data_IF_292613492380
#
_entry.id   IF_292613492380
#
_cell.length_a   1.000
_cell.length_b   1.000
_cell.length_c   1.000
_cell.angle_alpha   90.00
_cell.angle_beta   90.00
_cell.angle_gamma   90.00
#
_symmetry.space_group_name_H-M   'P 1'
#
loop_
_entity.id
_entity.type
_entity.pdbx_description
1 polymer ?
#
# COMPACT_ATOMS: atom_id res chain seq x y z
N UNK A 1 23.32 -0.50 -21.00
CA UNK A 1 24.52 0.48 -19.80
C UNK A 1 23.83 1.73 -19.50
N UNK A 2 23.28 2.58 -20.49
CA UNK A 2 22.94 3.82 -20.54
C UNK A 2 22.30 4.04 -20.01
N UNK A 3 20.43 3.63 -19.38
CA UNK A 3 19.62 3.79 -18.22
C UNK A 3 20.04 3.52 -16.81
N UNK A 4 21.02 2.46 -16.82
CA UNK A 4 21.49 2.28 -15.80
C UNK A 4 22.50 3.15 -15.10
N UNK A 5 23.03 4.16 -15.66
CA UNK A 5 23.87 5.54 -15.42
C UNK A 5 22.86 6.44 -15.42
N UNK A 6 21.79 6.69 -16.25
CA UNK A 6 20.56 7.72 -14.88
C UNK A 6 20.16 7.43 -14.28
N UNK A 7 19.58 6.31 -13.78
CA UNK A 7 19.14 5.99 -12.80
C UNK A 7 19.76 6.19 -11.38
N UNK A 8 21.00 5.87 -11.64
CA UNK A 8 22.01 6.23 -10.51
C UNK A 8 22.34 7.37 -10.47
N UNK A 9 22.28 8.44 -11.32
CA UNK A 9 22.41 10.07 -11.53
C UNK A 9 21.16 10.62 -10.46
N UNK A 10 19.51 9.57 -11.13
CA UNK A 10 18.22 10.25 -10.41
C UNK A 10 18.49 10.60 -8.79
N UNK A 11 18.81 9.14 -8.63
CA UNK A 11 19.00 9.13 -7.11
C UNK A 11 19.55 9.44 -6.68
N UNK A 12 21.26 10.18 -7.09
CA UNK A 12 22.09 11.30 -6.17
C UNK A 12 21.36 12.46 -6.52
N UNK A 13 20.88 13.03 -7.55
CA UNK A 13 20.51 14.03 -7.24
C UNK A 13 19.41 14.43 -6.26
N UNK A 14 18.45 13.07 -6.41
CA UNK A 14 17.28 13.66 -5.64
C UNK A 14 17.77 13.33 -3.92
N UNK A 15 18.56 13.15 -3.33
CA UNK A 15 19.32 13.26 -2.43
C UNK A 15 19.91 14.56 -2.43
N UNK A 16 20.41 14.85 -3.41
CA UNK A 16 21.32 16.26 -2.95
C UNK A 16 20.55 17.45 -3.11
N UNK A 17 19.59 17.27 -3.92
CA UNK A 17 18.28 18.61 -3.87
C UNK A 17 17.37 18.76 -2.76
N UNK A 18 17.03 17.07 -2.28
CA UNK A 18 16.42 17.24 -0.66
C UNK A 18 17.69 17.50 0.41
N UNK A 19 18.71 17.41 0.53
CA UNK A 19 19.77 17.87 1.30
C UNK A 19 19.73 19.94 1.35
N UNK A 20 19.77 20.14 -0.20
CA UNK A 20 19.87 21.15 -0.20
C UNK A 20 18.73 22.25 -0.08
N UNK A 21 17.54 21.42 -0.53
CA UNK A 21 15.92 21.93 0.25
C UNK A 21 16.07 22.30 1.67
N UNK A 22 16.52 21.33 2.37
CA UNK A 22 16.49 20.81 4.08
C UNK A 22 17.22 21.94 4.69
N UNK A 23 18.44 22.30 4.14
CA UNK A 23 19.32 23.07 4.91
C UNK A 23 19.62 24.16 4.38
N UNK A 24 19.48 24.60 3.28
CA UNK A 24 20.25 25.78 2.63
C UNK A 24 19.20 26.99 3.19
N UNK A 25 20.11 28.10 3.60
CA UNK A 25 19.22 29.47 4.10
C UNK A 25 18.81 30.00 3.13
N UNK A 26 17.20 30.78 3.20
CA UNK A 26 16.97 31.16 2.27
C UNK A 26 16.70 32.93 2.25
N UNK A 27 16.86 33.16 0.76
CA UNK A 27 17.64 34.42 0.66
C UNK A 27 16.16 34.68 0.69
N UNK A 28 16.36 36.02 1.68
CA UNK A 28 14.61 36.66 2.27
C UNK A 28 15.60 38.07 2.11
N UNK A 29 16.88 38.68 1.82
CA UNK A 29 17.08 39.92 1.05
C UNK A 29 18.06 39.73 0.07
N UNK A 30 18.50 40.50 -1.17
CA UNK A 30 19.18 40.18 -2.41
C UNK A 30 21.10 40.67 -2.12
N UNK A 31 21.44 39.62 -1.51
CA UNK A 31 22.66 39.56 -1.61
C UNK A 31 24.04 38.81 -2.27
N UNK A 32 24.85 38.86 -2.90
CA UNK A 32 25.68 37.29 -3.98
C UNK A 32 25.72 36.90 -5.24
N UNK A 33 25.84 37.34 -5.93
CA UNK A 33 25.75 37.10 -7.44
C UNK A 33 26.54 35.67 -8.03
N UNK A 34 27.11 35.96 -7.22
CA UNK A 34 28.61 34.62 -7.50
C UNK A 34 28.06 32.98 -6.83
N UNK A 35 27.48 32.76 -5.79
CA UNK A 35 27.05 31.34 -5.34
C UNK A 35 25.68 30.84 -6.11
N UNK A 36 24.88 31.65 -6.59
CA UNK A 36 23.81 31.98 -6.98
C UNK A 36 23.76 30.89 -8.90
N UNK A 37 24.93 31.40 -9.39
CA UNK A 37 25.35 30.86 -10.53
C UNK A 37 25.99 28.88 -10.44
N UNK A 38 26.39 28.72 -9.37
CA UNK A 38 26.16 27.43 -9.24
C UNK A 38 25.22 26.71 -9.22
N UNK A 39 24.39 27.16 -8.35
CA UNK A 39 23.24 26.49 -7.59
C UNK A 39 22.22 26.41 -9.08
N UNK A 40 22.35 27.42 -9.96
CA UNK A 40 21.53 27.47 -11.33
C UNK A 40 21.55 27.09 -11.78
N UNK A 41 23.24 26.45 -12.25
CA UNK A 41 23.90 25.33 -13.16
C UNK A 41 23.72 24.18 -12.67
N UNK A 42 23.65 23.94 -11.21
CA UNK A 42 23.01 22.52 -10.62
C UNK A 42 21.72 22.45 -10.96
N UNK A 43 20.78 23.08 -10.54
CA UNK A 43 19.28 22.76 -10.90
C UNK A 43 18.90 22.96 -12.44
N UNK A 44 19.65 23.40 -13.23
CA UNK A 44 19.32 23.11 -14.76
C UNK A 44 20.17 22.03 -15.34
N UNK A 45 21.03 21.59 -15.13
CA UNK A 45 22.03 20.02 -14.87
C UNK A 45 20.60 19.05 -14.57
N UNK A 46 20.07 19.52 -13.44
CA UNK A 46 19.13 18.26 -13.02
C UNK A 46 18.09 18.10 -13.90
N UNK A 47 17.46 19.26 -14.67
CA UNK A 47 16.61 19.24 -15.19
C UNK A 47 16.58 18.37 -16.48
N UNK A 48 17.82 18.73 -16.86
CA UNK A 48 18.29 17.74 -18.25
C UNK A 48 18.34 15.85 -17.67
N UNK A 49 18.37 15.86 -16.32
CA UNK A 49 18.38 14.75 -16.00
C UNK A 49 17.27 13.59 -16.22
N UNK A 50 15.89 14.65 -16.26
CA UNK A 50 15.02 13.61 -16.56
C UNK A 50 14.83 12.56 -17.13
N UNK A 51 13.65 11.39 -17.20
CA UNK A 51 13.25 10.29 -17.81
C UNK A 51 13.04 10.51 -19.63
N UNK A 52 12.22 11.72 -19.36
CA UNK A 52 11.77 12.54 -20.41
C UNK A 52 13.45 12.65 -21.81
N UNK A 53 14.43 13.55 -21.03
CA UNK A 53 15.65 13.85 -21.97
C UNK A 53 15.92 12.49 -22.59
N UNK A 54 15.82 11.27 -21.82
CA UNK A 54 16.34 9.90 -22.71
C UNK A 54 15.30 9.44 -23.64
N UNK A 55 14.10 10.14 -23.70
CA UNK A 55 13.25 9.80 -24.96
C UNK A 55 13.17 10.56 -26.12
N UNK A 56 13.57 11.38 -25.85
CA UNK A 56 13.84 12.41 -27.14
C UNK A 56 14.81 11.83 -28.41
N UNK A 57 15.94 11.30 -27.60
CA UNK A 57 17.22 10.61 -28.42
C UNK A 57 16.95 9.54 -29.74
N UNK A 58 15.59 9.18 -29.14
CA UNK A 58 15.14 7.82 -29.98
C UNK A 58 14.04 7.90 -31.41
N UNK A 59 13.51 9.49 -31.37
CA UNK A 59 13.08 10.14 -32.60
C UNK A 59 13.63 10.87 -34.08
N UNK A 60 14.81 10.23 -34.58
CA UNK A 60 14.99 11.07 -35.67
C UNK A 60 15.86 9.72 -36.43
N UNK A 61 15.28 8.85 -37.85
CA UNK A 61 16.73 8.42 -38.58
C UNK A 61 16.44 7.03 -38.52
N UNK A 62 15.94 6.04 -39.41
CA UNK A 62 16.50 4.50 -40.03
C UNK A 62 17.35 5.06 -40.95
N UNK A 63 18.19 3.53 -40.30
CA UNK A 63 19.53 3.30 -41.27
C UNK A 63 20.21 2.57 -40.93
N UNK A 64 20.25 1.34 -41.40
CA UNK A 64 21.01 0.15 -40.84
C UNK A 64 22.28 0.31 -41.58
N UNK A 65 23.35 0.78 -40.42
CA UNK A 65 24.58 0.80 -40.91
C UNK A 65 25.59 0.18 -39.76
N UNK A 66 26.18 -0.87 -39.88
CA UNK A 66 27.47 -1.81 -38.84
C UNK A 66 28.31 -0.82 -39.31
N UNK A 67 29.20 -0.36 -38.10
CA UNK A 67 30.47 0.47 -37.90
C UNK A 67 30.84 0.94 -36.78
N UNK A 68 32.24 0.64 -36.19
CA UNK A 68 32.27 0.75 -34.99
C UNK A 68 32.21 1.58 -34.48
N UNK A 69 31.79 2.22 -32.71
CA UNK A 69 32.59 2.82 -32.10
C UNK A 69 32.04 3.05 -30.79
N UNK A 70 31.58 1.59 -30.52
CA UNK A 70 31.42 1.04 -28.88
C UNK A 70 32.19 1.55 -27.38
N UNK A 71 33.34 1.79 -27.87
CA UNK A 71 34.15 1.51 -26.93
C UNK A 71 34.31 3.31 -25.84
N UNK A 72 34.05 4.04 -25.99
CA UNK A 72 35.04 5.72 -25.49
C UNK A 72 33.43 6.25 -25.00
N UNK A 73 32.01 5.94 -24.89
CA UNK A 73 31.30 6.72 -24.24
C UNK A 73 30.84 5.83 -22.81
N UNK A 74 31.57 4.37 -22.57
CA UNK A 74 31.43 3.88 -21.00
C UNK A 74 32.36 4.04 -20.22
N UNK A 75 33.49 4.57 -20.84
CA UNK A 75 34.76 4.60 -19.96
C UNK A 75 34.50 6.37 -18.83
N UNK A 76 33.63 7.37 -19.61
CA UNK A 76 33.73 8.91 -19.32
C UNK A 76 32.10 9.14 -18.26
N UNK A 77 31.61 8.16 -18.00
CA UNK A 77 30.94 8.09 -17.06
C UNK A 77 30.90 7.02 -16.05
N UNK A 78 31.68 6.06 -15.73
CA UNK A 78 32.24 5.42 -14.54
C UNK A 78 32.93 6.12 -13.45
N UNK A 79 34.33 7.46 -14.04
CA UNK A 79 34.85 8.29 -13.09
C UNK A 79 34.01 9.29 -12.97
N UNK A 80 32.66 9.44 -13.33
CA UNK A 80 32.30 10.85 -12.47
C UNK A 80 30.96 10.57 -11.18
N UNK A 81 31.29 9.07 -10.97
CA UNK A 81 30.22 9.02 -9.85
C UNK A 81 31.36 9.02 -8.20
N UNK A 82 32.51 9.67 -8.81
CA UNK A 82 33.70 9.91 -7.94
C UNK A 82 33.69 11.17 -7.52
N UNK A 83 34.06 12.29 -8.44
CA UNK A 83 33.70 13.46 -8.48
C UNK A 83 32.22 14.13 -7.91
N UNK A 84 31.00 12.63 -8.01
CA UNK A 84 29.84 13.19 -7.54
C UNK A 84 29.81 13.51 -5.99
N UNK A 85 30.35 12.23 -5.37
CA UNK A 85 30.44 12.47 -4.04
C UNK A 85 31.23 13.12 -3.41
N UNK A 86 32.56 13.54 -3.90
CA UNK A 86 33.02 14.24 -3.58
C UNK A 86 32.27 15.98 -3.47
N UNK A 87 31.38 16.27 -4.72
CA UNK A 87 31.03 17.33 -4.53
C UNK A 87 29.66 17.59 -3.71
N UNK A 88 29.48 16.31 -3.32
CA UNK A 88 27.99 16.15 -1.82
C UNK A 88 28.64 16.71 -0.98
N UNK A 89 29.77 16.10 -0.81
CA UNK A 89 30.84 16.17 0.54
C UNK A 89 31.20 17.79 0.78
N UNK A 90 31.71 18.20 -0.37
CA UNK A 90 31.72 19.42 -0.98
C UNK A 90 30.85 20.36 -0.26
N UNK A 91 30.04 20.10 -0.59
CA UNK A 91 28.24 20.68 -0.69
C UNK A 91 27.81 20.68 0.62
N UNK A 92 28.21 20.03 1.30
CA UNK A 92 28.24 19.73 2.80
C UNK A 92 28.73 20.73 3.99
N UNK A 93 29.89 20.12 3.28
CA UNK A 93 30.96 21.31 3.62
C UNK A 93 30.69 23.02 3.48
N UNK A 94 30.45 23.28 2.72
CA UNK A 94 30.16 24.16 2.14
C UNK A 94 28.91 24.90 2.89
N UNK A 95 27.46 24.07 3.07
CA UNK A 95 26.08 24.14 3.86
C UNK A 95 26.41 24.40 5.44
N UNK A 96 27.19 24.06 6.10
CA UNK A 96 27.97 23.83 7.18
C UNK A 96 28.86 25.08 7.11
N UNK A 97 29.29 26.13 6.58
CA UNK A 97 30.51 27.27 6.44
C UNK A 97 29.13 28.19 6.26
N UNK A 98 28.29 27.76 5.99
CA UNK A 98 26.93 28.87 5.21
C UNK A 98 26.01 29.02 6.58
N UNK A 99 26.13 28.12 7.29
CA UNK A 99 24.85 28.00 8.68
C UNK A 99 25.54 28.97 9.86
N UNK A 100 26.52 29.67 9.75
CA UNK A 100 27.50 30.44 10.62
C UNK A 100 27.18 32.05 9.96
N UNK A 101 26.59 31.86 8.85
CA UNK A 101 26.31 33.34 8.90
C UNK A 101 25.11 33.65 8.01
N UNK A 102 24.01 33.78 9.10
CA UNK A 102 22.34 34.06 8.79
C UNK A 102 22.12 35.39 8.19
N UNK A 103 22.95 36.21 7.49
CA UNK A 103 22.68 37.13 6.19
C UNK A 103 22.53 36.20 5.03
N UNK A 104 23.39 35.90 4.89
CA UNK A 104 23.20 35.41 3.17
C UNK A 104 21.95 34.45 2.88
N UNK A 105 21.34 34.21 2.49
CA UNK A 105 20.32 33.34 2.21
C UNK A 105 21.45 32.29 0.47
N UNK A 106 21.35 31.29 0.18
CA UNK A 106 21.88 30.33 -0.30
C UNK A 106 20.57 30.29 -1.52
N UNK A 107 19.44 29.87 -1.50
CA UNK A 107 18.13 29.72 -1.99
C UNK A 107 17.42 30.39 -2.42
N UNK A 108 16.68 31.23 -3.23
CA UNK A 108 15.19 31.98 -3.49
C UNK A 108 14.45 30.77 -3.45
N UNK A 109 13.30 31.56 -3.28
CA UNK A 109 11.99 30.98 -3.03
C UNK A 109 11.81 29.85 -4.16
N UNK A 110 11.82 30.66 -5.50
CA UNK A 110 11.74 29.90 -6.80
C UNK A 110 12.69 28.76 -7.16
N UNK A 111 14.10 28.81 -6.49
CA UNK A 111 14.69 27.59 -6.32
C UNK A 111 14.07 26.53 -5.63
N UNK A 112 13.58 26.89 -4.73
CA UNK A 112 12.83 25.80 -3.77
C UNK A 112 11.39 25.41 -4.15
N UNK A 113 10.78 26.13 -5.30
CA UNK A 113 9.48 25.54 -6.16
C UNK A 113 10.06 24.80 -7.49
N UNK A 114 10.80 25.26 -7.91
CA UNK A 114 11.96 24.21 -9.34
C UNK A 114 11.66 23.39 -8.50
N UNK A 115 12.68 23.27 -7.67
CA UNK A 115 13.30 21.61 -6.47
C UNK A 115 11.68 20.67 -6.38
N UNK A 116 10.42 21.46 -6.01
CA UNK A 116 9.77 20.88 -5.72
C UNK A 116 8.97 19.98 -6.63
N UNK A 117 8.45 21.02 -7.94
CA UNK A 117 8.41 20.70 -9.30
C UNK A 117 9.31 19.58 -10.01
N UNK A 118 10.50 19.64 -9.97
CA UNK A 118 11.04 18.51 -10.25
C UNK A 118 10.92 17.48 -9.52
N UNK A 119 10.57 17.09 -8.14
CA UNK A 119 10.33 15.87 -7.71
C UNK A 119 8.65 15.40 -7.71
N UNK A 120 7.74 16.40 -7.89
CA UNK A 120 6.31 15.87 -8.12
C UNK A 120 6.09 15.56 -9.95
N UNK A 121 6.79 15.90 -10.33
CA UNK A 121 7.46 15.19 -11.97
C UNK A 121 7.74 13.81 -12.15
N UNK A 122 9.35 13.71 -11.13
CA UNK A 122 9.47 12.61 -10.90
C UNK A 122 8.92 11.65 -10.32
N UNK A 123 8.11 12.18 -9.50
CA UNK A 123 8.08 11.03 -8.49
C UNK A 123 6.58 10.42 -9.53
N UNK A 124 6.01 11.16 -10.28
CA UNK A 124 4.55 11.01 -11.05
C UNK A 124 4.84 10.19 -12.42
N UNK A 125 6.39 10.50 -12.96
CA UNK A 125 6.66 9.81 -13.80
C UNK A 125 7.79 8.89 -14.20
N UNK A 126 8.10 8.63 -12.87
CA UNK A 126 9.31 7.52 -12.69
C UNK A 126 8.72 6.32 -12.45
N UNK A 127 9.56 4.98 -13.03
CA UNK A 127 9.17 3.72 -13.13
C UNK A 127 10.09 3.24 -11.96
N UNK A 128 11.26 3.14 -12.00
CA UNK A 128 12.36 2.47 -11.62
C UNK A 128 12.09 2.72 -9.95
N UNK A 129 12.25 1.75 -9.31
CA UNK A 129 11.82 1.84 -7.85
C UNK A 129 12.93 2.34 -6.93
N UNK A 130 13.93 2.23 -7.52
CA UNK A 130 15.05 2.81 -6.77
C UNK A 130 15.63 4.48 -6.75
N UNK A 131 15.00 4.38 -7.99
CA UNK A 131 14.69 6.41 -8.43
C UNK A 131 13.49 6.95 -7.53
N UNK A 132 12.33 6.32 -7.56
CA UNK A 132 11.11 7.12 -6.87
C UNK A 132 11.83 7.01 -5.47
N UNK A 133 12.17 6.08 -5.45
CA UNK A 133 12.32 5.75 -3.46
C UNK A 133 13.22 7.04 -2.59
N UNK A 134 14.45 7.51 -3.98
CA UNK A 134 15.23 8.37 -3.61
C UNK A 134 14.54 9.60 -3.32
N UNK A 135 13.76 9.89 -4.60
CA UNK A 135 13.08 10.99 -4.55
C UNK A 135 11.89 10.83 -3.63
N UNK A 136 11.61 9.98 -3.02
CA UNK A 136 10.60 10.34 -1.79
C UNK A 136 11.41 11.01 -1.08
N UNK A 137 12.85 10.21 -0.68
CA UNK A 137 13.39 11.01 0.80
C UNK A 137 13.99 11.76 0.51
N UNK A 138 14.21 12.68 -1.01
CA UNK A 138 14.49 14.15 -0.92
C UNK A 138 13.48 15.04 -0.70
N UNK A 139 12.28 14.64 -1.48
CA UNK A 139 10.75 15.11 -1.19
C UNK A 139 10.28 15.39 -0.16
N UNK A 140 10.08 14.43 0.63
CA UNK A 140 10.06 14.32 2.37
C UNK A 140 10.81 15.36 3.46
N UNK A 141 12.45 15.68 2.94
CA UNK A 141 12.74 16.93 3.76
C UNK A 141 12.61 18.28 3.01
N UNK A 142 12.33 17.99 1.64
CA UNK A 142 11.77 19.60 1.02
C UNK A 142 10.36 20.00 1.68
N UNK A 143 9.61 18.79 1.51
CA UNK A 143 8.26 19.10 2.13
C UNK A 143 8.24 19.01 3.62
N UNK A 144 8.71 19.06 4.71
CA UNK A 144 8.95 18.94 6.15
C UNK A 144 9.47 20.39 6.07
N UNK A 145 10.59 21.26 5.66
CA UNK A 145 10.85 22.51 5.50
C UNK A 145 9.57 23.63 4.95
N UNK A 146 9.33 22.98 4.09
CA UNK A 146 8.08 23.88 3.63
C UNK A 146 6.78 24.35 4.87
N UNK A 147 6.35 23.00 5.40
CA UNK A 147 5.81 22.94 6.48
C UNK A 147 6.22 23.77 7.92
N UNK A 148 7.45 23.89 7.76
CA UNK A 148 8.04 24.46 8.96
C UNK A 148 8.19 25.88 8.54
N UNK A 149 8.38 26.44 7.11
CA UNK A 149 8.22 27.74 6.84
C UNK A 149 7.55 28.74 7.42
N UNK A 150 7.41 29.55 8.01
CA UNK A 150 6.42 30.74 8.45
C UNK A 150 5.68 31.04 7.71
N UNK A 151 4.40 31.04 7.67
CA UNK A 151 3.04 31.11 7.08
C UNK A 151 3.02 32.70 5.93
N UNK A 152 3.03 32.37 4.61
CA UNK A 152 3.32 32.62 3.30
C UNK A 152 3.35 31.27 2.15
N UNK A 153 3.96 31.95 0.96
CA UNK A 153 3.43 31.15 -0.22
C UNK A 153 4.03 29.92 -0.15
N UNK A 154 5.61 29.77 0.09
CA UNK A 154 6.08 28.38 0.81
C UNK A 154 5.26 27.22 1.61
N UNK A 155 4.69 27.90 2.47
CA UNK A 155 4.01 26.95 3.68
C UNK A 155 2.96 26.72 2.93
N UNK A 156 2.00 26.74 1.73
CA UNK A 156 1.17 26.63 1.27
C UNK A 156 1.16 25.56 0.38
N UNK A 157 2.54 25.15 -0.35
CA UNK A 157 2.97 24.19 -1.76
C UNK A 157 2.72 22.89 -1.25
N UNK A 158 2.89 22.31 -0.46
CA UNK A 158 2.60 21.29 0.17
C UNK A 158 1.05 20.66 0.24
N UNK A 159 0.31 21.21 0.30
CA UNK A 159 -1.36 21.70 0.60
C UNK A 159 -1.93 21.98 -0.73
N UNK A 160 -1.15 22.39 -1.78
CA UNK A 160 -1.96 23.05 -3.01
C UNK A 160 -1.63 21.57 -3.49
N UNK A 161 -0.44 20.73 -3.91
CA UNK A 161 0.31 19.98 -5.03
C UNK A 161 -0.41 18.52 -4.01
N UNK A 162 -0.76 18.46 -2.85
CA UNK A 162 -1.59 17.32 -2.42
C UNK A 162 -3.35 17.28 -2.92
N UNK A 163 -3.55 18.78 -2.79
CA UNK A 163 -4.91 18.88 -3.89
C UNK A 163 -5.36 18.98 -5.27
N UNK A 164 -3.89 19.52 -5.62
CA UNK A 164 -3.99 19.12 -7.38
C UNK A 164 -3.46 17.67 -7.62
N UNK A 165 -2.92 16.76 -6.90
CA UNK A 165 -3.13 15.20 -7.17
C UNK A 165 -4.48 14.73 -6.77
N UNK A 166 -4.82 14.77 -5.68
CA UNK A 166 -6.24 14.69 -4.93
C UNK A 166 -6.91 14.45 -6.15
N UNK A 167 -7.23 15.58 -7.00
CA UNK A 167 -8.15 16.18 -8.49
C UNK A 167 -7.74 15.58 -9.25
N UNK A 168 -6.35 15.52 -9.40
CA UNK A 168 -6.43 14.72 -10.51
C UNK A 168 -6.35 13.05 -10.89
N UNK A 169 -6.44 12.56 -9.45
CA UNK A 169 -6.48 11.23 -9.41
C UNK A 169 -8.26 10.75 -9.31
N UNK A 170 -9.33 11.96 -8.99
CA UNK A 170 -10.24 11.70 -9.06
C UNK A 170 -11.32 12.58 -10.57
N UNK A 171 -10.19 12.92 -11.60
CA UNK A 171 -10.67 13.00 -13.09
C UNK A 171 -10.98 14.68 -13.36
N UNK A 172 -10.95 15.26 -12.05
CA UNK A 172 -12.07 16.62 -11.99
C UNK A 172 -11.19 17.82 -13.14
N UNK A 173 -9.77 17.50 -13.13
CA UNK A 173 -8.77 18.07 -14.00
C UNK A 173 -9.02 17.47 -15.61
N UNK A 174 -9.20 18.05 -16.53
CA UNK A 174 -8.45 17.54 -18.02
C UNK A 174 -6.95 17.20 -18.46
N UNK A 175 -6.16 16.89 -17.15
CA UNK A 175 -4.97 16.42 -16.97
C UNK A 175 -5.28 14.62 -16.84
N UNK A 176 -5.18 14.13 -18.48
CA UNK A 176 -4.76 12.65 -18.03
C UNK A 176 -3.78 12.29 -17.10
N UNK A 177 -3.96 11.65 -16.18
CA UNK A 177 -3.01 11.14 -15.56
C UNK A 177 -2.80 10.00 -16.46
N UNK A 178 -1.95 9.54 -17.11
CA UNK A 178 -1.65 9.02 -18.31
C UNK A 178 -1.88 7.67 -18.18
N UNK A 179 -3.38 7.15 -18.68
CA UNK A 179 -3.87 5.79 -18.46
C UNK A 179 -2.92 4.60 -18.78
N UNK A 180 -1.91 4.57 -19.26
CA UNK A 180 -0.98 3.70 -19.58
C UNK A 180 0.72 3.88 -18.80
N UNK A 181 0.41 5.30 -17.53
CA UNK A 181 2.10 4.84 -16.81
C UNK A 181 1.59 4.78 -15.31
N UNK A 182 1.79 3.68 -14.97
CA UNK A 182 1.66 3.28 -13.78
C UNK A 182 2.31 4.53 -12.53
N UNK A 183 1.49 4.56 -11.67
CA UNK A 183 1.21 5.68 -11.04
C UNK A 183 2.05 4.95 -9.75
N UNK A 184 3.47 4.29 -9.77
CA UNK A 184 4.24 3.82 -8.86
C UNK A 184 4.35 4.87 -7.62
N UNK A 185 5.07 6.11 -7.87
CA UNK A 185 5.23 7.05 -7.15
C UNK A 185 4.27 7.80 -6.58
N UNK A 186 2.95 8.02 -7.56
CA UNK A 186 2.12 8.51 -7.11
C UNK A 186 1.94 8.07 -5.17
N UNK A 187 1.55 6.71 -4.70
CA UNK A 187 1.92 6.66 -3.31
C UNK A 187 2.52 6.91 -2.30
N UNK A 188 3.50 6.97 -3.11
CA UNK A 188 4.88 7.82 -2.29
C UNK A 188 4.71 9.53 -2.25
N UNK A 189 4.51 10.21 -3.13
CA UNK A 189 4.14 11.96 -3.07
C UNK A 189 3.04 12.03 -1.73
N UNK A 190 1.60 11.39 -2.04
CA UNK A 190 0.67 11.29 -1.00
C UNK A 190 1.06 11.15 0.56
N UNK A 191 2.00 10.07 0.30
CA UNK A 191 2.73 9.80 1.47
C UNK A 191 3.67 10.78 2.12
N UNK A 192 4.38 11.39 1.50
CA UNK A 192 5.55 12.17 2.08
C UNK A 192 4.29 13.48 2.54
N UNK A 193 3.89 14.27 1.77
CA UNK A 193 3.02 15.57 1.85
C UNK A 193 2.48 14.84 3.53
N UNK A 194 1.32 13.76 3.53
CA UNK A 194 0.49 13.76 4.30
C UNK A 194 1.29 13.34 5.55
N UNK A 195 2.34 12.80 5.68
CA UNK A 195 3.25 12.34 6.60
C UNK A 195 4.40 13.39 7.26
N UNK A 196 4.78 13.85 6.23
CA UNK A 196 5.92 15.49 6.84
C UNK A 196 4.92 16.47 7.42
N UNK A 197 3.61 16.46 6.77
CA UNK A 197 2.59 17.33 7.54
C UNK A 197 2.16 17.15 9.43
N UNK A 198 2.00 15.87 9.62
CA UNK A 198 1.88 15.35 10.58
C UNK A 198 2.98 15.26 11.69
N UNK A 199 4.30 15.42 11.34
CA UNK A 199 5.34 16.09 12.03
C UNK A 199 5.58 17.50 12.04
N UNK A 200 4.96 18.39 12.18
CA UNK A 200 4.77 19.67 12.18
C UNK A 200 3.59 20.68 12.69
N UNK A 201 3.00 19.09 13.73
CA UNK A 201 1.95 19.66 14.63
C UNK A 201 0.91 20.23 14.02
N UNK A 202 0.56 20.34 12.72
CA UNK A 202 -0.42 21.04 12.29
C UNK A 202 -1.70 19.91 12.45
N UNK A 203 -2.82 20.39 12.96
CA UNK A 203 -3.52 18.78 12.76
C UNK A 203 -4.42 18.17 11.41
N UNK A 204 -4.55 17.25 11.43
CA UNK A 204 -4.35 16.13 10.55
C UNK A 204 -5.27 16.23 9.47
N UNK A 205 -5.61 17.43 8.94
CA UNK A 205 -6.50 17.69 8.12
C UNK A 205 -6.47 17.16 6.87
N UNK A 206 -5.20 17.10 6.05
CA UNK A 206 -4.95 16.98 4.89
C UNK A 206 -4.59 15.43 4.81
N UNK A 207 -4.16 14.82 5.95
CA UNK A 207 -4.46 12.97 6.01
C UNK A 207 -5.89 12.43 6.38
N UNK A 208 -6.71 13.34 7.05
CA UNK A 208 -8.41 12.72 7.02
C UNK A 208 -9.08 13.24 6.04
N UNK A 209 -8.76 14.16 5.19
CA UNK A 209 -9.46 14.74 3.58
C UNK A 209 -8.62 13.41 2.87
N UNK A 210 -7.41 13.27 2.67
CA UNK A 210 -7.04 12.34 2.09
C UNK A 210 -7.43 11.21 2.26
N UNK A 211 -7.73 10.56 3.30
CA UNK A 211 -8.30 9.18 3.52
C UNK A 211 -9.57 9.17 3.10
N UNK A 212 -10.59 9.81 3.66
CA UNK A 212 -11.58 10.37 3.15
C UNK A 212 -11.98 10.17 1.95
N UNK A 213 -11.91 10.84 0.89
CA UNK A 213 -11.44 10.83 -0.39
C UNK A 213 -10.77 9.48 -1.33
N UNK A 214 -9.88 9.22 -0.60
CA UNK A 214 -9.39 7.84 -0.87
C UNK A 214 -10.41 6.78 -1.03
N UNK A 215 -11.14 6.85 0.35
CA UNK A 215 -11.74 5.32 0.83
C UNK A 215 -13.31 5.51 -0.38
N UNK A 216 -13.48 6.68 -0.67
CA UNK A 216 -14.75 6.71 -1.42
C UNK A 216 -14.63 6.47 -2.57
N UNK A 217 -13.52 7.10 -3.28
CA UNK A 217 -12.88 6.81 -4.93
C UNK A 217 -13.33 4.75 -4.75
N UNK A 218 -12.60 4.56 -3.66
CA UNK A 218 -11.90 2.74 -3.80
C UNK A 218 -13.32 2.06 -3.74
N UNK A 219 -14.74 2.76 -3.36
CA UNK A 219 -15.85 2.10 -2.91
C UNK A 219 -16.62 2.38 -3.94
N UNK A 220 -16.68 3.37 -4.95
CA UNK A 220 -17.80 3.61 -6.35
C UNK A 220 -16.88 2.56 -7.36
N UNK A 221 -18.19 2.21 -8.56
CA UNK A 221 -17.79 1.16 -9.26
C UNK A 221 -18.40 1.56 -10.67
N UNK A 222 -18.04 2.28 -11.13
CA UNK A 222 -18.38 3.11 -12.48
C UNK A 222 -17.23 3.30 -13.45
N UNK A 223 -18.07 3.18 -14.86
CA UNK A 223 -16.19 2.83 -16.00
C UNK A 223 -15.30 3.85 -16.09
N UNK A 224 -15.38 4.65 -15.59
CA UNK A 224 -14.40 6.03 -15.95
C UNK A 224 -14.12 6.11 -14.50
N UNK A 225 -14.43 5.21 -13.43
CA UNK A 225 -13.13 5.11 -11.85
C UNK A 225 -12.34 4.17 -11.99
N UNK A 226 -12.21 3.57 -12.82
CA UNK A 226 -11.81 2.46 -13.05
C UNK A 226 -10.26 2.15 -12.11
N UNK A 227 -9.70 3.41 -13.17
CA UNK A 227 -8.37 3.81 -12.82
C UNK A 227 -8.17 4.76 -12.04
N UNK A 228 -8.95 5.11 -11.35
CA UNK A 228 -9.06 6.38 -10.14
C UNK A 228 -8.84 5.57 -9.46
N UNK A 229 -10.25 4.21 -9.22
CA UNK A 229 -9.71 3.51 -8.47
C UNK A 229 -8.89 3.03 -8.20
N UNK A 230 -8.09 2.04 -9.03
CA UNK A 230 -6.87 1.55 -8.87
C UNK A 230 -5.62 2.56 -8.25
N UNK A 231 -5.17 3.75 -8.79
CA UNK A 231 -4.81 4.76 -7.79
C UNK A 231 -5.22 4.52 -6.30
N UNK A 232 -6.03 5.00 -5.91
CA UNK A 232 -7.25 5.04 -4.37
C UNK A 232 -6.31 4.05 -3.86
N UNK A 233 -6.98 2.67 -4.11
CA UNK A 233 -6.41 1.40 -4.40
C UNK A 233 -4.54 1.32 -3.23
N UNK A 234 -4.00 1.65 -4.36
CA UNK A 234 -2.71 1.44 -4.21
C UNK A 234 -1.83 2.84 -3.27
N UNK A 235 -2.74 4.10 -3.15
CA UNK A 235 -2.17 4.85 -2.44
C UNK A 235 -2.65 4.72 -1.03
N UNK A 236 -4.06 4.04 -0.43
CA UNK A 236 -4.76 3.47 0.62
C UNK A 236 -3.71 2.18 0.94
N UNK A 237 -3.11 1.51 0.16
CA UNK A 237 -2.18 0.21 0.72
C UNK A 237 -0.76 0.97 0.97
N UNK A 238 -0.13 1.86 0.84
CA UNK A 238 0.99 2.77 0.89
C UNK A 238 0.63 3.66 2.19
N UNK A 239 -0.29 3.90 2.42
CA UNK A 239 -0.55 4.86 3.94
C UNK A 239 -0.92 4.17 4.81
N UNK A 240 -1.71 2.31 5.02
CA UNK A 240 -2.02 1.48 5.37
C UNK A 240 -0.42 0.66 6.09
N UNK A 241 0.53 0.66 5.05
CA UNK A 241 2.33 0.15 5.33
C UNK A 241 2.61 1.30 5.96
N UNK A 242 2.48 2.36 5.88
CA UNK A 242 3.53 3.25 6.67
C UNK A 242 3.47 3.71 8.13
N UNK A 243 4.47 2.94 8.74
CA UNK A 243 4.68 2.63 10.32
C UNK A 243 4.24 4.28 10.99
N UNK A 244 4.58 5.41 10.37
CA UNK A 244 4.50 6.94 11.24
C UNK A 244 2.87 7.12 11.14
N UNK A 245 1.73 6.01 10.58
CA UNK A 245 0.81 6.37 10.25
C UNK A 245 0.35 5.82 11.74
N UNK A 246 1.02 4.60 12.19
CA UNK A 246 0.61 4.32 13.48
C UNK A 246 -0.97 3.83 13.97
N UNK A 247 -1.30 4.34 14.56
CA UNK A 247 -2.34 4.38 15.29
C UNK A 247 -3.38 5.12 14.15
N UNK A 248 -3.12 6.14 13.86
CA UNK A 248 -4.04 7.85 12.81
C UNK A 248 -4.60 6.53 11.93
N UNK A 249 -4.33 5.71 10.96
CA UNK A 249 -4.93 4.80 10.24
C UNK A 249 -5.81 3.94 10.74
N UNK A 250 -6.34 3.56 12.20
CA UNK A 250 -7.16 2.33 12.12
C UNK A 250 -8.13 2.97 12.26
N UNK A 251 -8.94 4.42 12.65
CA UNK A 251 -10.67 4.50 12.56
C UNK A 251 -10.98 4.23 11.00
N UNK A 252 -9.96 4.32 10.13
CA UNK A 252 -10.06 3.55 8.80
C UNK A 252 -10.23 2.18 8.15
N UNK A 253 -9.50 1.19 8.97
CA UNK A 253 -9.01 -0.30 8.23
C UNK A 253 -10.02 -0.50 8.26
N UNK A 254 -11.28 -1.24 9.16
CA UNK A 254 -12.80 -1.31 8.71
C UNK A 254 -12.98 -0.80 7.08
N UNK A 255 -13.43 0.22 6.48
CA UNK A 255 -13.52 0.64 5.09
C UNK A 255 -12.55 0.27 4.76
N UNK A 256 -11.36 0.41 4.91
CA UNK A 256 -9.73 -0.25 3.54
C UNK A 256 -10.04 -1.59 3.54
N UNK A 257 -10.78 -2.65 4.29
CA UNK A 257 -11.19 -3.78 4.34
C UNK A 257 -12.27 -4.44 3.52
N UNK A 258 -13.14 -3.49 3.58
CA UNK A 258 -14.47 -3.52 2.76
C UNK A 258 -14.43 -3.00 1.34
N UNK A 259 -13.28 -2.03 1.10
CA UNK A 259 -12.79 -1.06 -0.16
C UNK A 259 -12.14 -2.54 -0.49
N UNK A 260 -10.92 -3.51 -0.24
CA UNK A 260 -9.97 -3.97 -0.72
C UNK A 260 -11.52 -5.45 -1.19
N UNK A 261 -11.82 -6.05 -0.23
CA UNK A 261 -13.05 -7.62 -0.69
C UNK A 261 -13.77 -7.12 -1.77
N UNK A 262 -14.38 -5.65 -1.76
CA UNK A 262 -15.10 -5.60 -3.14
C UNK A 262 -14.54 -5.40 -4.08
N UNK A 263 -13.03 -5.02 -3.95
CA UNK A 263 -12.46 -5.10 -5.53
C UNK A 263 -11.69 -6.43 -5.72
N UNK A 264 -11.91 -7.19 -4.89
CA UNK A 264 -11.32 -8.43 -5.54
C UNK A 264 -12.51 -8.84 -6.55
N UNK A 265 -13.55 -8.52 -6.98
CA UNK A 265 -14.80 -8.61 -7.71
C UNK A 265 -14.61 -7.59 -8.90
N UNK A 266 -13.24 -6.72 -8.90
CA UNK A 266 -13.12 -5.63 -10.24
C UNK A 266 -13.38 -6.26 -11.18
N UNK A 267 -14.11 -5.32 -12.36
CA UNK A 267 -13.55 -5.92 -13.91
C UNK A 267 -12.38 -6.33 -14.50
N UNK A 268 -11.52 -5.22 -13.89
CA UNK A 268 -10.13 -5.77 -14.79
C UNK A 268 -9.36 -6.11 -13.52
N UNK A 269 -8.15 -6.70 -14.34
CA UNK A 269 -6.83 -7.57 -13.71
C UNK A 269 -6.29 -6.78 -12.90
N UNK A 270 -6.31 -5.23 -13.03
CA UNK A 270 -5.61 -4.17 -12.56
C UNK A 270 -6.40 -3.92 -10.85
N UNK A 271 -7.22 -3.81 -11.33
CA UNK A 271 -8.23 -3.56 -10.19
C UNK A 271 -8.16 -4.91 -8.58
N UNK A 272 -8.48 -5.85 -9.54
CA UNK A 272 -8.20 -7.10 -8.52
C UNK A 272 -6.95 -7.38 -8.24
N UNK A 273 -5.52 -7.05 -8.68
CA UNK A 273 -3.96 -7.08 -8.07
C UNK A 273 -4.58 -5.72 -7.43
N UNK A 274 -4.57 -4.92 -7.26
CA UNK A 274 -4.62 -3.70 -6.34
C UNK A 274 -5.41 -3.70 -5.03
N UNK A 275 -6.46 -4.47 -5.63
CA UNK A 275 -7.53 -4.91 -4.04
C UNK A 275 -6.68 -5.85 -3.05
N UNK A 276 -5.83 -6.83 -4.02
CA UNK A 276 -5.25 -8.06 -3.35
C UNK A 276 -3.98 -7.62 -2.43
N UNK A 277 -3.24 -6.53 -3.23
CA UNK A 277 -2.04 -6.19 -2.91
C UNK A 277 -2.90 -4.91 -1.23
N UNK A 278 -3.72 -4.23 -1.51
CA UNK A 278 -4.53 -3.43 -0.63
C UNK A 278 -4.89 -4.38 0.57
N UNK A 279 -5.47 -5.47 0.56
CA UNK A 279 -6.00 -7.04 1.30
C UNK A 279 -4.37 -7.16 2.25
N UNK A 280 -3.58 -7.44 1.48
CA UNK A 280 -2.32 -8.07 2.23
C UNK A 280 -2.11 -6.89 3.00
N UNK A 281 -1.85 -5.56 2.64
CA UNK A 281 -1.08 -4.49 3.53
C UNK A 281 -2.11 -4.48 5.15
N UNK A 282 -3.82 -4.88 4.98
CA UNK A 282 -4.64 -4.63 5.85
C UNK A 282 -4.42 -5.45 6.75
N UNK A 283 -4.32 -6.86 6.20
CA UNK A 283 -4.21 -7.84 7.25
C UNK A 283 -2.31 -8.05 7.84
N UNK A 284 -1.27 -7.19 7.35
CA UNK A 284 -0.38 -6.85 8.03
C UNK A 284 -0.33 -6.20 8.84
N UNK A 285 -1.48 -4.86 8.49
CA UNK A 285 -1.77 -3.93 9.88
C UNK A 285 -2.54 -4.56 11.05
N UNK A 286 -3.34 -5.30 11.03
CA UNK A 286 -4.37 -5.29 11.18
C UNK A 286 -3.69 -7.13 12.55
N UNK A 287 -2.93 -8.36 11.73
CA UNK A 287 -2.34 -9.38 12.68
C UNK A 287 -0.74 -9.15 12.67
N UNK A 288 -0.51 -8.24 12.18
CA UNK A 288 1.09 -7.97 12.23
C UNK A 288 1.73 -8.61 11.22
N UNK A 289 3.07 -8.37 10.76
CA UNK A 289 4.09 -9.00 10.07
C UNK A 289 4.22 -10.65 10.47
N UNK A 290 3.81 -11.25 9.10
CA UNK A 290 4.27 -12.89 9.42
C UNK A 290 5.70 -13.18 9.36
N UNK A 291 6.42 -14.10 10.00
CA UNK A 291 7.67 -14.37 9.85
C UNK A 291 8.07 -15.51 8.81
N UNK A 292 6.98 -16.49 8.98
CA UNK A 292 7.17 -17.45 7.96
C UNK A 292 6.17 -18.23 7.52
N UNK A 293 6.08 -18.64 6.72
CA UNK A 293 5.55 -19.11 5.13
C UNK A 293 4.24 -20.05 5.67
N UNK A 294 4.49 -20.87 6.14
CA UNK A 294 4.18 -22.18 6.38
C UNK A 294 3.34 -22.55 8.19
N UNK A 295 3.79 -21.30 9.04
CA UNK A 295 3.09 -21.44 10.20
C UNK A 295 2.82 -20.15 11.10
N UNK A 296 1.45 -20.26 11.29
CA UNK A 296 0.97 -19.44 12.13
C UNK A 296 1.83 -18.92 13.19
N UNK A 297 2.40 -17.63 13.52
CA UNK A 297 2.44 -17.50 14.73
C UNK A 297 1.10 -16.79 15.96
N UNK A 298 0.90 -17.25 16.81
CA UNK A 298 -0.43 -16.88 17.82
C UNK A 298 -0.21 -15.64 18.09
N UNK A 299 0.73 -14.46 17.96
CA UNK A 299 1.03 -13.15 17.65
C UNK A 299 0.23 -12.73 16.48
N UNK A 300 0.81 -13.40 15.49
CA UNK A 300 -0.56 -13.01 14.40
C UNK A 300 -2.07 -13.47 14.21
N UNK A 301 -2.66 -13.29 15.25
CA UNK A 301 -4.04 -13.58 15.79
C UNK A 301 -4.50 -13.08 16.88
N UNK A 302 -5.68 -13.09 16.59
CA UNK A 302 -6.94 -12.33 17.64
C UNK A 302 -8.04 -13.33 17.57
N UNK A 303 -8.47 -12.88 19.06
CA UNK A 303 -10.00 -13.47 18.78
C UNK A 303 -10.97 -12.76 18.30
N UNK A 304 -12.19 -13.28 17.82
CA UNK A 304 -13.48 -12.30 16.74
C UNK A 304 -13.51 -11.31 17.77
N UNK A 305 -13.93 -11.95 19.66
CA UNK A 305 -14.38 -10.68 20.09
C UNK A 305 -13.54 -9.35 19.95
N UNK A 306 -11.98 -9.40 20.68
CA UNK A 306 -10.98 -8.46 20.02
C UNK A 306 -11.15 -7.93 18.06
N UNK A 307 -11.15 -8.58 17.51
CA UNK A 307 -11.63 -8.25 16.53
C UNK A 307 -12.60 -7.43 16.03
N UNK A 308 -13.90 -7.90 16.17
CA UNK A 308 -15.89 -7.15 15.74
C UNK A 308 -15.88 -5.77 16.43
N UNK A 309 -14.94 -6.13 18.24
CA UNK A 309 -14.97 -4.64 18.99
C UNK A 309 -14.26 -3.71 18.11
N UNK A 310 -12.92 -3.74 18.14
CA UNK A 310 -12.40 -3.08 17.35
C UNK A 310 -12.76 -2.65 15.99
N UNK A 311 -13.73 -3.56 14.99
CA UNK A 311 -14.21 -2.84 13.70
C UNK A 311 -15.20 -3.76 13.24
N UNK A 312 -16.46 -2.89 14.29
CA UNK A 312 -17.75 -3.70 14.23
C UNK A 312 -18.40 -3.76 12.75
N UNK A 313 -18.47 -2.81 12.42
CA UNK A 313 -18.95 -2.52 10.75
C UNK A 313 -18.39 -4.23 9.83
N UNK A 314 -17.42 -4.56 10.35
CA UNK A 314 -16.95 -5.84 9.46
C UNK A 314 -17.81 -6.79 9.76
N UNK A 315 -18.53 -7.28 10.98
CA UNK A 315 -19.25 -8.55 11.36
C UNK A 315 -20.17 -8.03 10.14
N UNK A 316 -21.22 -7.35 9.86
CA UNK A 316 -22.54 -7.47 9.01
C UNK A 316 -22.15 -7.94 7.82
N UNK A 317 -20.86 -6.88 7.05
CA UNK A 317 -20.40 -7.53 6.23
C UNK A 317 -19.70 -8.11 5.57
N UNK A 318 -18.83 -8.81 6.27
CA UNK A 318 -18.53 -10.63 6.20
C UNK A 318 -19.08 -11.41 6.05
N UNK A 319 -20.54 -11.00 6.86
CA UNK A 319 -21.96 -12.17 6.63
C UNK A 319 -22.35 -12.12 5.76
N UNK A 320 -22.77 -10.71 5.21
CA UNK A 320 -23.47 -10.45 3.83
C UNK A 320 -22.57 -11.24 2.86
N UNK A 321 -21.42 -11.15 2.97
CA UNK A 321 -20.54 -11.56 1.71
C UNK A 321 -20.50 -13.01 2.08
N UNK A 322 -20.64 -13.53 2.90
CA UNK A 322 -20.86 -14.77 2.72
C UNK A 322 -22.11 -15.44 2.41
N UNK A 323 -23.26 -14.98 2.63
CA UNK A 323 -24.53 -14.98 3.13
C UNK A 323 -24.68 -15.59 1.24
N UNK A 324 -24.19 -13.92 0.52
CA UNK A 324 -24.75 -14.04 -0.92
C UNK A 324 -24.27 -15.24 -1.54
N UNK A 325 -23.07 -15.37 -1.24
CA UNK A 325 -22.16 -16.68 -1.29
C UNK A 325 -22.55 -17.99 -1.36
N UNK A 326 -23.30 -18.58 -0.12
CA UNK A 326 -23.68 -19.65 0.12
C UNK A 326 -25.15 -19.75 -0.53
N UNK A 327 -26.09 -18.71 -0.86
CA UNK A 327 -26.95 -18.99 -1.52
C UNK A 327 -26.61 -19.40 -3.05
N UNK A 328 -26.23 -18.74 -3.69
CA UNK A 328 -25.82 -18.95 -5.05
C UNK A 328 -25.21 -20.25 -4.94
N UNK A 329 -24.40 -21.42 -3.98
CA UNK A 329 -23.79 -22.92 -4.42
C UNK A 329 -25.42 -23.64 -3.78
N UNK A 330 -26.16 -23.10 -3.44
CA UNK A 330 -27.50 -24.04 -3.09
C UNK A 330 -28.32 -24.16 -3.96
N UNK A 331 -28.59 -23.11 -4.81
CA UNK A 331 -29.71 -22.83 -6.33
C UNK A 331 -28.90 -23.26 -7.48
N UNK A 332 -28.07 -23.29 -7.94
CA UNK A 332 -27.27 -24.09 -9.16
C UNK A 332 -26.71 -25.48 -8.62
N UNK A 333 -27.65 -26.25 -9.51
CA UNK A 333 -26.51 -27.60 -9.67
C UNK A 333 -25.63 -27.69 -10.49
N UNK A 334 -24.68 -26.47 -10.39
CA UNK A 334 -23.34 -26.38 -11.44
C UNK A 334 -22.12 -26.41 -10.27
N UNK A 335 -21.38 -27.33 -10.66
CA UNK A 335 -20.09 -27.71 -9.89
C UNK A 335 -19.33 -27.14 -9.87
N UNK A 336 -19.38 -25.62 -10.44
CA UNK A 336 -18.65 -24.53 -10.74
C UNK A 336 -18.60 -23.67 -9.45
N UNK A 337 -18.44 -23.67 -8.44
CA UNK A 337 -17.42 -23.06 -7.53
C UNK A 337 -16.32 -22.60 -8.19
N UNK A 338 -16.58 -21.86 -9.31
CA UNK A 338 -15.53 -20.98 -10.47
C UNK A 338 -15.65 -19.25 -9.37
N UNK A 339 -14.64 -19.88 -8.57
CA UNK A 339 -14.07 -18.57 -8.19
C UNK A 339 -14.22 -17.53 -7.81
N UNK A 340 -15.49 -17.62 -6.74
CA UNK A 340 -15.95 -15.98 -6.09
C UNK A 340 -15.08 -15.25 -5.81
N UNK A 341 -14.56 -14.13 -6.51
CA UNK A 341 -13.22 -13.69 -6.05
C UNK A 341 -12.78 -13.62 -4.30
N UNK A 342 -14.03 -12.87 -4.02
CA UNK A 342 -14.12 -12.15 -2.60
C UNK A 342 -14.17 -13.52 -1.49
N UNK A 343 -14.36 -14.44 -1.57
CA UNK A 343 -14.58 -15.56 -1.11
C UNK A 343 -12.85 -15.64 -0.42
N UNK A 344 -12.07 -15.71 -0.72
CA UNK A 344 -10.68 -16.48 -0.34
C UNK A 344 -10.34 -15.17 0.74
N UNK A 345 -10.44 -14.11 0.51
CA UNK A 345 -9.91 -12.92 1.33
C UNK A 345 -11.18 -13.04 2.89
N UNK A 346 -12.23 -12.90 2.48
CA UNK A 346 -12.95 -13.27 3.97
C UNK A 346 -12.80 -14.36 4.93
N UNK A 347 -12.49 -15.45 4.58
CA UNK A 347 -11.95 -16.76 4.66
C UNK A 347 -10.61 -16.51 5.36
N UNK A 348 -10.05 -15.97 4.53
CA UNK A 348 -8.35 -15.46 5.25
C UNK A 348 -8.25 -14.78 6.18
N UNK A 349 -9.30 -14.04 6.57
CA UNK A 349 -9.53 -12.63 7.62
C UNK A 349 -9.86 -13.67 8.56
N UNK A 350 -10.97 -14.45 8.67
CA UNK A 350 -11.56 -15.48 10.04
C UNK A 350 -10.28 -16.67 10.43
N UNK A 351 -9.49 -16.98 9.08
CA UNK A 351 -8.53 -18.05 9.41
C UNK A 351 -7.78 -17.70 9.95
N UNK A 352 -7.25 -16.19 10.57
CA UNK A 352 -7.20 -15.30 11.48
C UNK A 352 -7.22 -15.12 12.62
N UNK A 353 -8.61 -15.80 13.19
CA UNK A 353 -9.23 -15.26 14.37
C UNK A 353 -8.40 -16.95 15.10
N UNK A 354 -8.92 -16.69 16.38
CA UNK A 354 -9.09 -18.34 17.00
C UNK A 354 -9.99 -18.19 18.33
N UNK A 355 -10.31 -19.18 18.92
CA UNK A 355 -11.51 -19.51 19.57
C UNK A 355 -11.36 -18.48 21.03
N UNK A 356 -12.45 -18.38 21.46
CA UNK A 356 -12.29 -17.89 23.02
C UNK A 356 -13.48 -17.85 24.13
N UNK A 357 -13.42 -18.41 24.88
CA UNK A 357 -14.11 -19.25 25.79
C UNK A 357 -15.18 -17.98 26.05
N UNK A 358 -15.21 -16.63 26.08
CA UNK A 358 -16.04 -15.23 26.44
C UNK A 358 -16.55 -15.13 25.10
N UNK A 359 -16.67 -16.17 24.22
CA UNK A 359 -17.26 -15.69 23.05
C UNK A 359 -19.17 -15.48 23.42
N UNK A 360 -19.55 -15.05 22.73
CA UNK A 360 -21.33 -14.98 22.83
C UNK A 360 -21.51 -13.95 24.08
N UNK A 361 -20.94 -13.52 25.21
CA UNK A 361 -21.47 -13.21 26.19
C UNK A 361 -21.62 -11.55 25.57
N UNK A 362 -21.38 -11.36 24.94
CA UNK A 362 -21.64 -9.61 24.10
C UNK A 362 -22.74 -9.98 23.16
N UNK A 363 -24.03 -10.02 23.33
CA UNK A 363 -25.12 -10.42 22.70
C UNK A 363 -25.75 -10.28 21.51
N UNK A 364 -24.74 -9.32 20.97
CA UNK A 364 -24.78 -8.91 19.24
C UNK A 364 -23.69 -9.11 18.34
N UNK A 365 -23.23 -10.12 18.87
CA UNK A 365 -21.71 -10.32 17.69
C UNK A 365 -21.32 -11.55 17.81
N UNK A 366 -22.54 -13.12 17.47
CA UNK A 366 -22.37 -14.61 17.31
C UNK A 366 -21.66 -14.44 16.43
N UNK A 367 -20.86 -15.21 16.80
CA UNK A 367 -19.88 -15.44 15.50
C UNK A 367 -20.60 -17.14 14.93
N UNK A 368 -21.22 -17.80 15.93
CA UNK A 368 -22.21 -19.03 15.30
C UNK A 368 -22.73 -18.70 13.97
N UNK A 369 -23.32 -17.24 14.01
CA UNK A 369 -23.91 -16.53 12.90
C UNK A 369 -23.19 -17.22 11.81
N UNK A 370 -21.91 -17.30 11.23
CA UNK A 370 -21.16 -17.45 9.92
C UNK A 370 -20.64 -18.63 9.77
N UNK A 371 -21.18 -19.55 10.75
CA UNK A 371 -21.06 -21.16 10.44
C UNK A 371 -21.81 -21.72 9.69
N UNK A 372 -22.90 -21.34 9.49
CA UNK A 372 -23.53 -22.20 8.01
C UNK A 372 -23.46 -21.85 6.79
N UNK A 373 -23.00 -20.49 6.77
CA UNK A 373 -22.67 -19.93 5.71
C UNK A 373 -20.89 -20.23 4.95
N UNK A 374 -20.03 -20.44 6.23
CA UNK A 374 -18.56 -20.91 6.07
C UNK A 374 -18.41 -22.54 5.54
N UNK A 375 -19.63 -23.06 6.60
CA UNK A 375 -19.84 -25.06 6.34
C UNK A 375 -20.02 -25.18 4.80
N UNK A 376 -21.44 -23.95 4.44
CA UNK A 376 -21.43 -24.57 2.68
C UNK A 376 -20.51 -24.56 2.24
N UNK A 377 -19.51 -23.38 2.23
CA UNK A 377 -18.29 -23.45 1.21
C UNK A 377 -17.01 -24.67 0.79
N UNK A 378 -17.01 -25.24 2.31
CA UNK A 378 -16.62 -26.75 2.37
C UNK A 378 -16.89 -27.83 0.56
N UNK A 379 -17.66 -27.43 0.14
CA UNK A 379 -18.43 -28.36 -1.36
C UNK A 379 -17.56 -27.52 -2.18
N UNK A 380 -16.02 -26.70 -2.15
CA UNK A 380 -15.28 -26.13 -3.21
C UNK A 380 -14.59 -26.81 -3.98
N UNK A 381 -14.45 -26.65 -5.28
CA UNK A 381 -13.74 -27.43 -6.37
C UNK A 381 -12.62 -27.29 -5.58
N UNK A 382 -12.35 -26.12 -4.84
CA UNK A 382 -10.84 -25.69 -5.60
C UNK A 382 -10.04 -26.33 -3.59
N UNK A 383 -9.27 -27.47 -3.61
CA UNK A 383 -8.67 -27.41 -2.76
C UNK A 383 -8.07 -26.79 -1.21
N UNK A 384 -7.73 -25.73 -2.19
CA UNK A 384 -7.36 -24.29 -1.17
C UNK A 384 -8.31 -23.43 -0.82
N UNK A 385 -9.12 -23.47 -1.30
CA UNK A 385 -10.23 -23.01 -0.60
C UNK A 385 -10.76 -24.05 0.52
N UNK A 386 -11.05 -25.25 0.38
CA UNK A 386 -11.53 -25.98 1.35
C UNK A 386 -10.64 -26.35 3.07
N UNK A 387 -9.13 -26.26 2.21
CA UNK A 387 -8.45 -26.36 3.31
C UNK A 387 -8.72 -24.75 4.22
N UNK A 388 -9.07 -23.49 3.33
CA UNK A 388 -8.89 -22.46 4.72
C UNK A 388 -10.56 -21.95 5.18
N UNK A 389 -11.17 -22.79 4.55
CA UNK A 389 -12.93 -23.46 5.22
C UNK A 389 -12.31 -23.76 6.47
N UNK A 390 -11.78 -24.99 6.47
CA UNK A 390 -11.75 -25.51 7.49
C UNK A 390 -10.88 -24.99 8.84
N UNK A 391 -10.11 -24.01 8.61
CA UNK A 391 -9.03 -23.52 9.43
C UNK A 391 -10.29 -22.46 9.62
N UNK A 392 -11.11 -21.57 9.05
CA UNK A 392 -12.05 -20.28 9.85
C UNK A 392 -13.43 -20.81 10.32
N UNK A 393 -13.38 -22.28 10.55
CA UNK A 393 -14.50 -22.50 10.93
C UNK A 393 -14.11 -22.94 13.15
N UNK A 394 -13.01 -22.87 12.93
CA UNK A 394 -12.14 -23.21 14.31
C UNK A 394 -12.38 -22.13 15.23
N UNK A 395 -11.95 -20.85 14.61
CA UNK A 395 -12.65 -19.87 15.69
C UNK A 395 -13.71 -19.41 15.86
N UNK A 396 -14.97 -20.10 15.24
CA UNK A 396 -16.34 -19.71 15.16
C UNK A 396 -17.29 -20.99 16.23
N UNK A 397 -16.56 -21.36 16.53
CA UNK A 397 -17.17 -22.82 17.21
C UNK A 397 -16.74 -22.68 18.21
N UNK A 398 -17.33 -22.49 19.97
CA UNK A 398 -17.07 -22.13 20.86
C UNK A 398 -16.17 -23.86 21.88
N UNK A 399 -15.45 -23.13 22.53
CA UNK A 399 -14.67 -24.56 22.90
C UNK A 399 -15.54 -25.52 23.78
N UNK A 400 -16.48 -25.47 24.30
CA UNK A 400 -17.29 -26.45 24.49
C UNK A 400 -18.63 -27.28 23.62
N UNK A 401 -18.72 -26.19 22.27
CA UNK A 401 -19.32 -27.34 21.53
C UNK A 401 -18.69 -28.21 20.21
N UNK A 402 -17.13 -28.14 20.50
CA UNK A 402 -16.55 -29.08 19.25
C UNK A 402 -16.72 -30.23 19.46
N UNK A 403 -16.84 -30.86 21.13
CA UNK A 403 -17.11 -32.19 20.67
C UNK A 403 -18.87 -32.62 19.56
N UNK A 404 -19.63 -31.74 20.37
CA UNK A 404 -20.96 -31.83 19.52
C UNK A 404 -20.59 -31.42 17.91
N UNK A 405 -19.70 -30.50 17.29
CA UNK A 405 -19.56 -30.11 15.89
C UNK A 405 -19.05 -31.25 15.59
N UNK A 406 -17.91 -32.04 16.17
CA UNK A 406 -17.56 -33.21 15.44
C UNK A 406 -18.17 -34.54 15.32
N UNK A 407 -19.04 -34.77 16.12
CA UNK A 407 -20.00 -35.68 15.88
C UNK A 407 -21.12 -35.83 14.85
N UNK A 408 -21.26 -34.44 14.55
CA UNK A 408 -22.04 -34.02 13.39
C UNK A 408 -21.27 -34.11 12.22
N UNK A 409 -19.99 -33.55 12.29
CA UNK A 409 -19.52 -34.18 11.05
C UNK A 409 -18.95 -35.40 10.72
N UNK A 410 -19.06 -36.34 11.04
CA UNK A 410 -18.67 -37.64 11.45
C UNK A 410 -20.01 -38.71 10.88
N UNK A 411 -21.51 -37.96 11.37
CA UNK A 411 -22.66 -38.01 10.73
C UNK A 411 -22.71 -37.78 9.25
N UNK A 412 -22.34 -36.30 9.15
CA UNK A 412 -22.68 -36.53 7.31
C UNK A 412 -21.21 -36.97 6.55
N UNK A 413 -20.17 -37.07 7.05
CA UNK A 413 -19.35 -38.19 6.45
C UNK A 413 -20.14 -39.13 6.21
N UNK A 414 -20.57 -40.18 7.14
CA UNK A 414 -21.12 -41.30 7.44
C UNK A 414 -22.29 -41.58 6.36
N UNK A 415 -22.82 -40.27 6.00
CA UNK A 415 -23.95 -40.46 5.56
C UNK A 415 -23.85 -40.81 3.97
N UNK A 416 -23.74 -42.39 3.73
CA UNK A 416 -23.39 -42.83 2.52
C UNK A 416 -23.79 -42.82 0.86
N UNK A 417 -24.74 -42.50 1.19
CA UNK A 417 -25.93 -41.38 -0.64
C UNK A 417 -25.37 -40.50 -0.42
N UNK A 418 -24.94 -39.53 -1.61
CA UNK A 418 -25.22 -38.15 -2.07
C UNK A 418 -24.10 -37.22 -2.02
N UNK A 419 -23.48 -37.16 -0.96
CA UNK A 419 -22.34 -36.23 -0.52
C UNK A 419 -21.17 -35.93 -1.55
N UNK A 420 -20.93 -35.40 -2.62
CA UNK A 420 -20.08 -35.13 -3.16
C UNK A 420 -18.52 -35.24 -2.73
N UNK A 421 -17.64 -35.64 -3.34
CA UNK A 421 -16.69 -35.83 -3.23
C UNK A 421 -15.63 -35.11 -2.46
N UNK A 422 -15.90 -33.33 -3.18
CA UNK A 422 -15.58 -32.08 -2.99
C UNK A 422 -15.66 -32.46 -1.33
N UNK A 423 -17.37 -32.05 -1.58
CA UNK A 423 -17.87 -31.93 0.34
C UNK A 423 -16.83 -32.78 1.42
N UNK A 424 -17.15 -34.38 0.74
CA UNK A 424 -16.85 -35.35 1.69
C UNK A 424 -15.00 -34.84 2.21
N UNK A 425 -14.31 -34.31 1.81
CA UNK A 425 -13.03 -34.13 1.83
C UNK A 425 -12.79 -32.61 2.31
N UNK A 426 -14.35 -31.93 2.19
CA UNK A 426 -13.98 -30.68 2.81
C UNK A 426 -14.51 -30.98 4.48
N UNK A 427 -15.21 -31.91 4.72
CA UNK A 427 -15.45 -32.29 5.83
C UNK A 427 -14.94 -32.84 6.74
N UNK A 428 -13.93 -33.64 5.84
CA UNK A 428 -12.60 -34.14 6.61
C UNK A 428 -11.45 -33.29 6.83
N UNK A 429 -11.01 -32.38 6.33
CA UNK A 429 -10.22 -30.86 6.46
C UNK A 429 -10.89 -30.32 7.88
N UNK A 430 -12.37 -30.20 8.09
CA UNK A 430 -13.01 -29.89 9.52
C UNK A 430 -12.43 -30.77 10.46
N UNK A 431 -12.68 -31.84 10.42
CA UNK A 431 -12.12 -32.94 11.48
C UNK A 431 -10.77 -32.77 12.07
N UNK A 432 -10.13 -32.60 11.01
CA UNK A 432 -8.71 -32.95 11.50
C UNK A 432 -8.11 -31.06 11.79
N UNK A 433 -9.27 -30.30 11.78
CA UNK A 433 -8.72 -28.73 11.40
C UNK A 433 -9.00 -28.61 13.12
N UNK A 434 -10.02 -29.01 13.49
CA UNK A 434 -11.01 -29.04 14.80
C UNK A 434 -9.81 -29.98 16.40
N UNK A 435 -9.73 -31.00 15.54
CA UNK A 435 -8.95 -32.27 16.24
C UNK A 435 -7.52 -31.57 16.54
N UNK A 436 -6.96 -31.11 15.64
CA UNK A 436 -5.75 -30.27 16.16
C UNK A 436 -5.85 -29.36 17.55
N UNK A 437 -6.41 -28.40 17.35
CA UNK A 437 -7.01 -27.11 18.53
C UNK A 437 -7.63 -27.41 19.89
N UNK A 438 -8.35 -28.95 19.74
CA UNK A 438 -8.44 -29.09 20.45
C UNK A 438 -7.91 -29.63 21.49
N UNK A 439 -6.32 -30.33 20.93
CA UNK A 439 -5.44 -31.27 21.64
C UNK A 439 -4.91 -30.11 22.19
N UNK A 440 -4.76 -29.00 21.46
CA UNK A 440 -3.90 -27.88 21.99
C UNK A 440 -4.34 -26.90 23.11
N UNK A 441 -5.66 -26.96 23.41
CA UNK A 441 -6.55 -26.46 24.44
C UNK A 441 -6.33 -27.40 25.78
N UNK A 442 -6.83 -29.10 25.05
CA UNK A 442 -6.48 -29.76 26.34
C UNK A 442 -4.79 -29.51 27.19
N UNK A 443 -4.19 -29.63 26.50
CA UNK A 443 -2.85 -29.23 26.54
C UNK A 443 -2.26 -28.17 27.90
N UNK A 444 -3.49 -26.81 27.51
CA UNK A 444 -2.69 -25.89 27.73
C UNK A 444 -3.76 -25.69 29.14
N UNK A 445 -5.15 -26.36 29.13
CA UNK A 445 -5.66 -26.28 30.40
C UNK A 445 -5.02 -27.42 31.41
N UNK A 446 -4.59 -28.53 30.70
CA UNK A 446 -4.04 -28.93 32.00
C UNK A 446 -2.11 -28.80 32.13
N UNK A 447 -1.76 -27.91 31.39
CA UNK A 447 -0.59 -27.09 32.09
C UNK A 447 -0.62 -25.68 32.80
N UNK A 448 -1.65 -25.35 32.85
CA UNK A 448 -2.32 -24.20 34.09
C UNK A 448 -2.33 -24.79 34.85
#
# INVERSE_FOLDING_TARGET
MVLLCSWRTVKEVSLLLGELAELAPIITRKLIVTAQSLLTSLVSLCRSSTPAACHVARGSNGGYHKGGAGGKLCATRRSAGVPFMVQISNLFLFLLCLSDNPECGLITEEQLLSIGDHFTTLLAETKHRGAFEQAYVGFCKLCSRLWFHSAGRLHQLPAMWLGDLMAAITGGAGGKLCATRRSAGIPFMVQALVTTQLRTGGGPSCFQQSMSTLLDLASHSGTCVVEARTHALNILRALYRNSALGELVTPYVAEGVIAAVKGFRGNTWAERNSATLLFSALMTRIFGVQRSRHTLNARNKMTGRVFFHRYPQLFDFLLQELGTLSSTMTQGGSQTLELHPSLYPVLLLLARLYPSSLEGTDSNLQLSAYIPHVSACARSAVLKTRTLVARALVPLIMPNMFTAHLSQLFEEVSAIHGVGENYRHGLLLQTASSGHESRLMLLVELLG
#
